data_IF_804293851618
#
_entry.id   IF_804293851618
#
_cell.length_a   1.000
_cell.length_b   1.000
_cell.length_c   1.000
_cell.angle_alpha   90.00
_cell.angle_beta   90.00
_cell.angle_gamma   90.00
#
_symmetry.space_group_name_H-M   'P 1'
#
loop_
_entity.id
_entity.type
_entity.pdbx_description
1 polymer ?
#
# COMPACT_ATOMS: atom_id res chain seq x y z
N UNK A 1 12.39 41.26 36.52
CA UNK A 1 11.59 39.22 36.32
C UNK A 1 10.96 39.87 35.24
N UNK A 2 11.78 39.15 33.95
CA UNK A 2 11.13 39.02 33.20
C UNK A 2 10.22 38.55 32.72
N UNK A 3 8.63 39.19 32.24
CA UNK A 3 7.85 37.74 31.68
C UNK A 3 7.93 36.65 30.75
N UNK A 4 6.75 35.70 31.35
CA UNK A 4 7.18 34.41 30.70
C UNK A 4 6.45 34.77 28.95
N UNK A 5 7.31 33.60 27.83
CA UNK A 5 6.81 33.69 26.63
C UNK A 5 5.72 33.94 26.47
N UNK A 6 4.55 34.36 25.73
CA UNK A 6 3.42 33.96 25.46
C UNK A 6 3.11 32.78 24.58
N UNK A 7 2.43 32.28 24.48
CA UNK A 7 1.88 30.68 23.62
C UNK A 7 2.40 31.07 22.27
N UNK A 8 2.93 30.11 21.84
CA UNK A 8 3.55 29.93 20.22
C UNK A 8 2.43 30.47 19.34
N UNK A 9 2.56 31.70 18.49
CA UNK A 9 0.59 31.20 17.46
C UNK A 9 1.00 29.86 16.82
N UNK A 10 -0.62 29.13 16.81
CA UNK A 10 -0.89 27.78 16.49
C UNK A 10 -0.13 28.36 14.86
N UNK A 11 0.46 27.12 14.28
CA UNK A 11 0.74 27.55 12.78
C UNK A 11 -0.77 26.94 12.10
N UNK A 12 -0.71 28.10 10.90
CA UNK A 12 -1.89 28.26 9.98
C UNK A 12 -1.45 26.96 9.04
N UNK A 13 -1.62 25.60 9.60
CA UNK A 13 -1.64 24.86 8.72
C UNK A 13 -2.83 24.51 8.47
N UNK A 14 -3.49 24.29 7.14
CA UNK A 14 -5.23 23.92 6.93
C UNK A 14 -5.12 22.39 7.47
N UNK A 15 -6.23 22.21 7.69
CA UNK A 15 -6.60 21.08 8.22
C UNK A 15 -6.77 20.01 7.16
N UNK A 16 -5.90 18.96 7.77
CA UNK A 16 -6.18 17.44 7.16
C UNK A 16 -6.72 17.26 6.12
N UNK A 17 -6.89 17.06 5.49
CA UNK A 17 -7.91 16.83 4.10
C UNK A 17 -9.05 17.94 3.88
N UNK A 18 -8.57 19.12 3.98
CA UNK A 18 -9.43 20.51 3.34
C UNK A 18 -8.67 20.99 2.17
N UNK A 19 -9.87 21.26 1.04
CA UNK A 19 -9.35 21.78 0.13
C UNK A 19 -8.40 22.71 -0.15
N UNK A 20 -7.93 23.59 1.05
CA UNK A 20 -6.69 24.89 1.20
C UNK A 20 -5.92 23.74 1.61
N UNK A 21 -5.48 22.51 2.60
CA UNK A 21 -4.60 21.39 2.03
C UNK A 21 -4.09 20.92 1.66
N UNK A 22 -4.80 20.58 0.28
CA UNK A 22 -4.80 20.45 -0.67
C UNK A 22 -4.06 21.38 -2.19
N UNK A 23 -4.56 22.41 -1.75
CA UNK A 23 -3.73 23.76 -2.83
C UNK A 23 -2.50 23.93 -2.16
N UNK A 24 -2.43 23.71 -0.88
CA UNK A 24 -1.37 24.26 -0.16
C UNK A 24 0.16 23.16 -0.73
N UNK A 25 -0.53 22.38 -0.80
CA UNK A 25 0.11 20.79 -1.16
C UNK A 25 0.60 20.79 -2.99
N UNK A 26 -0.31 21.72 -3.72
CA UNK A 26 0.22 21.32 -5.14
C UNK A 26 1.41 22.58 -5.65
N UNK A 27 2.54 21.99 -5.61
CA UNK A 27 3.78 22.22 -6.29
C UNK A 27 3.89 21.89 -7.73
N UNK A 28 4.91 22.28 -8.64
CA UNK A 28 5.16 22.35 -9.86
C UNK A 28 5.33 20.47 -9.66
N UNK A 29 5.83 19.99 -9.04
CA UNK A 29 5.98 18.65 -9.12
C UNK A 29 4.71 17.56 -9.21
N UNK A 30 3.72 18.56 -8.21
CA UNK A 30 2.31 17.79 -8.34
C UNK A 30 1.49 17.80 -9.51
N UNK A 31 1.69 18.99 -10.08
CA UNK A 31 1.05 19.33 -11.02
C UNK A 31 1.30 18.29 -12.63
N UNK A 32 2.96 18.27 -12.39
CA UNK A 32 3.80 17.57 -13.53
C UNK A 32 3.40 16.17 -13.35
N UNK A 33 3.18 15.45 -12.63
CA UNK A 33 2.79 14.26 -12.29
C UNK A 33 0.93 14.11 -11.98
N UNK A 34 0.15 14.90 -12.36
CA UNK A 34 -1.47 15.14 -12.19
C UNK A 34 -1.41 15.12 -13.98
N UNK A 35 -0.46 15.85 -15.02
CA UNK A 35 -0.57 15.98 -16.16
C UNK A 35 0.13 15.12 -17.01
N UNK A 36 0.94 14.26 -16.06
CA UNK A 36 1.55 12.87 -16.75
C UNK A 36 0.18 12.05 -17.20
N UNK A 37 0.01 11.78 -15.75
CA UNK A 37 -0.83 10.08 -15.62
C UNK A 37 -2.40 10.93 -16.51
N UNK A 38 -2.45 12.04 -16.38
CA UNK A 38 -4.08 12.15 -17.77
C UNK A 38 -3.43 12.46 -18.84
N UNK A 39 -1.95 12.63 -19.65
CA UNK A 39 -1.72 12.29 -20.86
C UNK A 39 -1.60 10.91 -21.43
N UNK A 40 -1.25 9.62 -19.93
CA UNK A 40 -0.89 8.43 -20.08
C UNK A 40 -2.27 7.93 -20.30
N UNK A 41 -3.64 8.45 -19.59
CA UNK A 41 -4.56 7.89 -19.26
C UNK A 41 -5.55 8.60 -21.28
N UNK A 42 -5.63 9.41 -21.12
CA UNK A 42 -6.15 9.57 -22.90
C UNK A 42 -5.16 8.93 -23.75
N UNK A 43 -3.89 8.68 -23.81
CA UNK A 43 -3.22 7.72 -24.89
C UNK A 43 -3.78 6.68 -24.75
N UNK A 44 -4.01 5.77 -23.72
CA UNK A 44 -4.51 4.54 -23.18
C UNK A 44 -6.06 4.48 -23.74
N UNK A 45 -6.64 5.28 -23.61
CA UNK A 45 -8.01 5.14 -24.49
C UNK A 45 -7.82 5.58 -25.69
N UNK A 46 -7.03 6.65 -26.49
CA UNK A 46 -7.13 6.61 -27.72
C UNK A 46 -6.11 5.21 -28.69
N UNK A 47 -5.82 4.74 -27.78
CA UNK A 47 -4.92 3.51 -28.17
C UNK A 47 -5.54 2.21 -28.06
N UNK A 48 -6.75 2.31 -27.37
CA UNK A 48 -7.49 1.01 -26.59
C UNK A 48 -6.22 -0.08 -26.02
N UNK A 49 -5.91 0.46 -25.35
CA UNK A 49 -4.68 -0.48 -24.43
C UNK A 49 -5.53 -1.70 -23.75
N UNK A 50 -5.35 -2.75 -23.98
CA UNK A 50 -6.00 -3.80 -23.29
C UNK A 50 -5.76 -3.54 -21.32
N UNK A 51 -6.43 -3.86 -20.78
CA UNK A 51 -6.64 -3.54 -19.21
C UNK A 51 -6.06 -4.79 -19.08
N UNK A 52 -5.70 -5.84 -19.25
CA UNK A 52 -5.54 -7.11 -18.81
C UNK A 52 -3.94 -6.69 -18.44
N UNK A 53 -2.86 -6.57 -19.50
CA UNK A 53 -1.60 -6.58 -19.12
C UNK A 53 -1.24 -5.21 -18.16
N UNK A 54 -1.98 -4.03 -18.30
CA UNK A 54 -1.82 -2.88 -17.11
C UNK A 54 -1.99 -3.39 -15.91
N UNK A 55 -3.03 -4.15 -15.64
CA UNK A 55 -3.52 -4.89 -14.21
C UNK A 55 -2.78 -6.16 -13.90
N UNK A 56 -1.85 -6.55 -14.50
CA UNK A 56 -1.04 -7.50 -13.96
C UNK A 56 0.56 -6.90 -13.73
N UNK A 57 0.39 -5.74 -14.87
CA UNK A 57 2.01 -5.00 -13.93
C UNK A 57 1.86 -4.04 -12.97
N UNK A 58 0.70 -3.16 -12.56
CA UNK A 58 0.51 -2.99 -11.54
C UNK A 58 0.51 -4.01 -10.26
N UNK A 59 0.15 -5.25 -10.22
CA UNK A 59 -0.65 -6.11 -9.45
C UNK A 59 1.24 -6.83 -9.20
N UNK A 60 2.33 -6.79 -9.79
CA UNK A 60 3.44 -6.92 -9.99
C UNK A 60 4.03 -5.78 -9.54
N UNK A 61 4.08 -4.55 -9.89
CA UNK A 61 4.23 -3.19 -9.09
C UNK A 61 4.23 -3.58 -7.56
N UNK A 62 2.87 -3.98 -6.87
CA UNK A 62 2.46 -4.08 -5.63
C UNK A 62 3.37 -4.72 -4.84
N UNK A 63 3.37 -5.85 -5.47
CA UNK A 63 3.91 -7.15 -4.70
C UNK A 63 5.50 -6.73 -4.59
N UNK A 64 6.00 -6.13 -5.37
CA UNK A 64 7.75 -5.48 -5.63
C UNK A 64 7.69 -4.51 -4.38
N UNK A 65 6.53 -3.69 -4.42
CA UNK A 65 6.41 -2.47 -3.27
C UNK A 65 6.36 -3.34 -1.87
N UNK A 66 5.47 -4.44 -1.54
CA UNK A 66 5.35 -4.84 -0.57
C UNK A 66 6.83 -5.37 -0.13
N UNK A 67 7.26 -6.48 -0.86
CA UNK A 67 8.94 -7.00 -0.59
C UNK A 67 9.76 -6.24 -0.16
N UNK A 68 10.20 -4.73 -1.11
CA UNK A 68 11.06 -4.12 -0.19
C UNK A 68 10.52 -3.14 0.64
N UNK A 69 8.82 -3.20 0.98
CA UNK A 69 9.20 -2.48 2.51
C UNK A 69 9.04 -3.64 3.03
N UNK A 70 9.03 -4.82 3.28
CA UNK A 70 9.25 -5.62 4.04
C UNK A 70 10.88 -5.74 4.97
N UNK A 71 11.56 -5.26 4.14
CA UNK A 71 12.92 -5.19 4.21
C UNK A 71 13.63 -3.61 4.85
N UNK A 72 12.64 -2.71 4.21
CA UNK A 72 12.74 -1.81 4.63
C UNK A 72 12.46 -1.56 6.60
N UNK A 73 11.41 -2.46 6.93
CA UNK A 73 10.80 -2.05 7.92
C UNK A 73 11.90 -2.84 8.84
N UNK A 74 12.39 -4.32 8.34
CA UNK A 74 13.20 -5.03 8.79
C UNK A 74 14.92 -3.98 9.29
N UNK A 75 15.38 -2.84 7.82
CA UNK A 75 16.59 -1.84 8.41
C UNK A 75 16.24 -1.00 9.36
N UNK A 76 14.94 -0.84 9.62
CA UNK A 76 15.02 0.35 10.45
C UNK A 76 15.88 0.62 11.87
N UNK A 77 16.57 0.93 12.43
CA UNK A 77 17.58 1.36 13.40
C UNK A 77 17.17 2.18 14.55
N UNK A 78 16.45 3.27 13.99
CA UNK A 78 15.77 4.32 14.85
C UNK A 78 14.23 4.49 14.55
N UNK A 79 13.35 4.09 15.33
CA UNK A 79 11.67 3.90 15.33
C UNK A 79 11.03 4.03 16.84
N UNK A 80 10.19 4.69 16.57
CA UNK A 80 9.14 5.29 17.11
C UNK A 80 7.68 3.96 17.46
N UNK A 81 7.19 4.04 18.06
CA UNK A 81 6.01 3.22 18.69
C UNK A 81 4.97 4.26 19.50
N UNK A 82 5.00 5.26 19.54
CA UNK A 82 3.91 5.98 20.26
C UNK A 82 2.67 5.97 19.59
N UNK A 83 2.33 5.98 18.72
CA UNK A 83 0.94 5.82 17.87
C UNK A 83 -0.03 4.16 17.86
N UNK A 84 1.12 3.52 18.54
CA UNK A 84 0.76 1.86 18.83
C UNK A 84 -0.06 1.85 20.30
N UNK A 85 -1.31 1.24 20.44
CA UNK A 85 -1.34 1.10 22.25
C UNK A 85 -2.04 -0.64 21.55
N UNK A 86 -1.38 -1.01 22.84
CA UNK A 86 -1.93 -2.64 23.04
C UNK A 86 -2.53 -2.58 24.40
N UNK A 87 -3.96 -3.15 24.94
CA UNK A 87 -4.64 -3.14 25.91
C UNK A 87 -4.76 -1.81 26.56
N UNK A 88 -4.47 -0.40 25.81
CA UNK A 88 -4.57 1.06 26.04
C UNK A 88 -3.04 1.18 26.66
N UNK A 89 -1.71 0.49 27.20
CA UNK A 89 -0.45 1.23 26.82
C UNK A 89 0.14 1.18 25.44
N UNK A 90 0.90 2.26 25.62
CA UNK A 90 2.49 1.84 24.83
C UNK A 90 2.95 1.36 23.98
N UNK A 91 3.38 0.89 23.33
CA UNK A 91 3.75 -0.71 22.88
C UNK A 91 5.68 0.12 22.99
N UNK A 92 6.07 -0.63 23.30
CA UNK A 92 7.76 -0.67 23.60
C UNK A 92 8.13 -0.57 22.03
N UNK A 93 9.11 0.46 21.68
CA UNK A 93 9.99 0.07 20.28
C UNK A 93 11.01 -0.54 20.18
N UNK A 94 10.67 -2.11 20.89
CA UNK A 94 11.98 -2.75 20.95
C UNK A 94 12.18 -3.57 19.34
N UNK A 95 13.29 -4.12 19.40
CA UNK A 95 13.19 -4.77 17.94
C UNK A 95 12.40 -6.39 17.96
N UNK A 96 11.63 -6.82 18.69
CA UNK A 96 11.06 -8.03 18.86
C UNK A 96 9.58 -7.01 18.53
N UNK A 97 9.30 -6.30 18.42
CA UNK A 97 8.10 -5.04 18.26
C UNK A 97 8.24 -5.30 16.79
N UNK A 98 9.05 -4.71 16.06
CA UNK A 98 9.62 -4.45 15.03
C UNK A 98 9.58 -5.79 13.69
N UNK A 99 10.02 -6.94 14.69
CA UNK A 99 10.48 -8.10 13.55
C UNK A 99 8.34 -8.33 13.38
N UNK A 100 7.96 -8.93 14.38
CA UNK A 100 6.54 -9.04 15.06
C UNK A 100 5.69 -8.46 13.34
N UNK A 101 6.03 -6.80 14.04
CA UNK A 101 4.97 -6.63 12.78
C UNK A 101 5.21 -6.09 11.69
N UNK A 102 6.98 -6.83 10.76
CA UNK A 102 7.57 -7.18 9.87
C UNK A 102 7.11 -8.22 9.14
N UNK A 103 6.42 -9.36 10.22
CA UNK A 103 5.98 -10.26 9.71
C UNK A 103 4.34 -10.18 9.81
N UNK A 104 3.58 -9.76 10.17
CA UNK A 104 2.11 -9.65 10.01
C UNK A 104 2.25 -8.81 8.81
N UNK A 105 2.90 -7.69 8.63
CA UNK A 105 3.00 -6.91 7.21
C UNK A 105 2.93 -8.13 5.85
N UNK A 106 3.92 -8.77 5.99
CA UNK A 106 4.45 -9.95 4.97
C UNK A 106 3.62 -11.13 4.95
N UNK A 107 2.98 -11.63 5.82
CA UNK A 107 2.13 -12.39 5.91
C UNK A 107 0.42 -12.22 5.59
N UNK A 108 0.06 -10.95 6.08
CA UNK A 108 -1.11 -10.25 5.81
C UNK A 108 -1.13 -9.67 4.25
N UNK A 109 -0.15 -8.47 3.90
CA UNK A 109 -0.09 -8.27 2.19
C UNK A 109 -0.21 -9.52 1.42
N UNK A 110 1.05 -10.50 1.85
CA UNK A 110 1.46 -11.18 1.33
C UNK A 110 -0.42 -12.26 0.40
N UNK A 111 -1.35 -12.21 1.55
CA UNK A 111 -2.07 -13.22 1.40
C UNK A 111 -3.20 -12.46 1.00
N UNK A 112 -3.12 -11.18 0.56
CA UNK A 112 -4.13 -9.99 0.15
C UNK A 112 -3.50 -10.42 -1.67
N UNK A 113 -2.38 -10.27 -1.78
CA UNK A 113 -1.73 -10.13 -3.22
C UNK A 113 -1.85 -11.88 -3.98
N UNK A 114 -2.10 -12.64 -2.84
CA UNK A 114 -2.21 -14.20 -3.29
C UNK A 114 -3.24 -14.32 -4.08
N UNK A 115 -4.51 -14.06 -3.02
CA UNK A 115 -6.17 -13.85 -3.34
C UNK A 115 -6.03 -12.69 -4.22
N UNK A 116 -5.58 -12.13 -4.96
CA UNK A 116 -5.65 -10.87 -5.82
C UNK A 116 -5.30 -11.86 -7.29
N UNK A 117 -3.90 -12.52 -7.18
CA UNK A 117 -3.23 -13.19 -8.15
C UNK A 117 -4.50 -14.61 -8.59
N UNK A 118 -5.10 -15.13 -7.81
CA UNK A 118 -6.39 -16.05 -8.06
C UNK A 118 -6.91 -15.61 -9.40
N UNK A 119 -8.04 -14.91 -8.66
CA UNK A 119 -8.83 -13.45 -8.85
C UNK A 119 -7.95 -13.31 -10.57
N UNK A 120 -7.16 -12.71 -10.48
CA UNK A 120 -6.92 -12.31 -11.71
C UNK A 120 -5.90 -13.12 -12.75
N UNK A 121 -5.71 -14.53 -12.65
CA UNK A 121 -5.70 -15.34 -13.30
C UNK A 121 -7.22 -15.87 -13.89
N UNK A 122 -8.08 -16.36 -13.14
CA UNK A 122 -9.07 -16.37 -13.73
C UNK A 122 -10.17 -15.61 -14.04
N UNK A 123 -10.05 -13.88 -13.85
CA UNK A 123 -10.88 -13.16 -14.69
C UNK A 123 -10.42 -12.50 -15.88
N UNK A 124 -9.05 -12.37 -15.73
CA UNK A 124 -8.04 -12.34 -17.06
C UNK A 124 -6.57 -12.50 -17.32
N UNK A 125 -6.80 -13.58 -17.53
CA UNK A 125 -5.59 -14.72 -18.04
C UNK A 125 -4.63 -13.34 -18.89
N UNK A 126 -3.29 -13.83 -18.78
CA UNK A 126 -2.37 -12.91 -19.60
C UNK A 126 -2.34 -13.97 -20.82
N UNK A 127 -2.25 -13.19 -22.39
CA UNK A 127 -1.67 -13.84 -23.29
C UNK A 127 -0.61 -14.00 -23.62
N UNK A 128 -0.06 -14.77 -24.33
CA UNK A 128 1.66 -14.90 -24.45
C UNK A 128 1.92 -13.68 -24.87
N UNK A 129 1.57 -12.73 -25.69
CA UNK A 129 1.91 -11.36 -25.85
C UNK A 129 2.06 -10.53 -25.57
N UNK A 130 0.91 -10.75 -24.20
CA UNK A 130 0.86 -10.06 -22.48
C UNK A 130 2.42 -10.39 -21.48
N UNK A 131 2.50 -11.32 -22.08
CA UNK A 131 3.55 -11.87 -21.13
C UNK A 131 4.74 -11.24 -20.81
N UNK A 132 5.36 -11.01 -21.76
CA UNK A 132 6.34 -10.36 -22.22
C UNK A 132 6.52 -8.86 -21.60
N UNK A 133 5.51 -8.49 -22.01
CA UNK A 133 4.95 -6.88 -21.33
C UNK A 133 5.45 -6.80 -19.98
N UNK A 134 4.87 -7.67 -19.44
CA UNK A 134 4.33 -7.76 -17.82
C UNK A 134 5.70 -8.39 -17.23
N UNK A 135 6.57 -8.77 -17.48
CA UNK A 135 7.66 -8.98 -17.33
C UNK A 135 8.43 -7.61 -17.37
N UNK A 136 8.80 -8.06 -18.53
CA UNK A 136 9.79 -6.44 -18.51
C UNK A 136 9.29 -4.95 -17.60
N UNK A 137 7.88 -4.96 -17.96
CA UNK A 137 7.19 -4.04 -16.98
C UNK A 137 7.68 -3.98 -15.35
N UNK A 138 7.49 -5.25 -15.09
CA UNK A 138 7.91 -6.46 -13.43
C UNK A 138 9.43 -5.41 -13.22
N UNK A 139 10.06 -6.16 -14.67
CA UNK A 139 11.68 -6.01 -14.35
C UNK A 139 12.12 -4.91 -13.97
N UNK A 140 11.39 -3.81 -14.85
CA UNK A 140 11.84 -2.36 -14.53
C UNK A 140 11.26 -2.00 -13.37
N UNK A 141 9.96 -2.18 -12.85
CA UNK A 141 9.82 -1.74 -11.19
C UNK A 141 10.54 -2.08 -10.38
N UNK A 142 11.07 -3.46 -10.13
CA UNK A 142 11.87 -4.24 -9.80
C UNK A 142 13.44 -3.64 -9.18
N UNK A 143 13.66 -3.12 -10.83
CA UNK A 143 15.35 -2.36 -10.90
C UNK A 143 14.84 -1.14 -10.16
N UNK A 144 13.81 -0.31 -10.42
CA UNK A 144 13.75 1.25 -9.79
C UNK A 144 13.72 0.99 -8.27
N UNK A 145 12.90 0.13 -7.58
CA UNK A 145 12.86 -0.19 -6.14
C UNK A 145 14.42 -0.26 -5.64
N UNK A 146 14.50 -1.32 -6.43
CA UNK A 146 15.95 -2.27 -5.76
C UNK A 146 17.21 -1.25 -5.52
N UNK A 147 16.82 0.10 -6.96
CA UNK A 147 17.78 1.10 -6.98
C UNK A 147 17.61 2.24 -5.94
N UNK A 148 16.56 2.40 -5.59
CA UNK A 148 15.92 3.47 -4.53
C UNK A 148 16.29 3.25 -3.45
N UNK A 149 15.86 1.58 -3.28
CA UNK A 149 16.22 0.89 -1.75
C UNK A 149 17.73 1.31 -1.62
N UNK A 150 18.43 0.57 -2.77
CA UNK A 150 20.40 0.52 -2.34
C UNK A 150 20.45 2.31 -2.10
N UNK A 151 20.10 2.98 -2.78
CA UNK A 151 20.62 4.71 -2.56
C UNK A 151 19.67 5.04 -1.52
N UNK A 152 18.77 4.81 -1.03
CA UNK A 152 17.52 5.34 0.57
C UNK A 152 18.55 4.59 1.69
N UNK A 153 18.87 2.86 1.48
CA UNK A 153 18.90 2.33 2.54
C UNK A 153 19.55 3.60 4.15
N UNK A 154 20.80 3.63 4.10
CA UNK A 154 21.42 4.14 5.14
C UNK A 154 20.85 5.13 5.69
N UNK A 155 19.89 6.52 4.67
CA UNK A 155 19.17 7.32 5.39
C UNK A 155 18.15 7.27 5.83
N UNK A 156 17.46 6.09 5.13
CA UNK A 156 15.58 5.65 5.76
C UNK A 156 16.09 4.72 7.40
N UNK A 157 17.35 4.14 7.23
CA UNK A 157 17.81 3.32 8.68
C UNK A 157 17.98 4.40 9.85
N UNK A 158 18.47 5.50 9.45
CA UNK A 158 18.84 6.17 10.64
C UNK A 158 18.07 7.45 10.62
N UNK A 159 16.50 7.77 9.73
CA UNK A 159 15.80 8.57 10.25
C UNK A 159 15.10 7.78 11.18
N UNK A 160 14.64 8.27 12.32
CA UNK A 160 13.19 8.43 13.18
C UNK A 160 12.10 8.18 12.28
N UNK A 161 11.57 7.11 12.45
CA UNK A 161 10.47 7.03 11.91
C UNK A 161 9.19 6.66 12.36
N UNK A 162 7.91 6.74 12.45
CA UNK A 162 6.84 5.94 13.27
C UNK A 162 6.46 4.59 12.61
N UNK A 163 6.64 3.70 13.14
CA UNK A 163 6.79 2.26 12.77
C UNK A 163 5.27 1.52 12.03
N UNK A 164 4.09 2.23 12.90
CA UNK A 164 2.94 2.26 12.45
C UNK A 164 2.88 2.72 10.89
N UNK A 165 3.42 4.08 10.96
CA UNK A 165 2.88 4.42 9.28
C UNK A 165 4.22 4.06 8.83
N UNK A 166 5.23 3.48 8.91
CA UNK A 166 5.91 2.76 7.64
C UNK A 166 5.29 1.63 7.42
N UNK A 167 4.63 0.53 8.36
CA UNK A 167 3.63 -0.10 7.88
C UNK A 167 2.87 -0.33 6.27
N UNK A 168 1.89 0.92 7.33
CA UNK A 168 0.80 1.64 6.79
C UNK A 168 0.64 1.72 5.20
N UNK A 169 1.74 2.62 4.73
CA UNK A 169 1.94 3.10 3.63
C UNK A 169 1.83 2.66 2.62
N UNK A 170 2.61 1.02 2.48
CA UNK A 170 1.87 0.47 1.55
C UNK A 170 0.11 -0.02 1.19
N UNK A 171 -0.52 0.09 1.94
CA UNK A 171 -2.10 -0.38 1.85
C UNK A 171 -2.43 1.00 0.61
N UNK A 172 -2.54 2.26 1.49
CA UNK A 172 -2.68 3.04 0.60
C UNK A 172 -2.76 2.80 -1.12
N UNK A 173 -1.73 1.88 -1.87
CA UNK A 173 -1.82 1.71 -2.97
C UNK A 173 -2.52 0.40 -3.32
N UNK A 174 -2.66 -0.33 -2.55
CA UNK A 174 -3.86 -1.63 -2.53
C UNK A 174 -4.90 -0.77 -2.51
N UNK A 175 -5.55 0.17 -2.27
CA UNK A 175 -7.24 0.40 -2.60
C UNK A 175 -7.52 0.46 -3.94
N UNK A 176 -6.42 1.00 -5.06
CA UNK A 176 -6.92 1.16 -6.04
C UNK A 176 -6.74 -0.16 -7.22
N UNK A 177 -6.17 -1.58 -6.72
CA UNK A 177 -6.12 -2.47 -7.16
C UNK A 177 -7.21 -3.57 -6.58
N UNK A 178 -8.00 -3.01 -4.58
CA UNK A 178 -9.32 -3.77 -4.25
C UNK A 178 -10.21 -3.00 -5.37
N UNK A 179 -10.62 -1.65 -5.46
CA UNK A 179 -11.27 -1.49 -6.63
C UNK A 179 -11.07 -1.99 -7.83
N UNK A 180 -10.50 -2.08 -8.46
CA UNK A 180 -10.33 -2.29 -9.46
C UNK A 180 -10.60 -4.13 -10.18
N UNK A 181 -10.20 -5.04 -8.97
CA UNK A 181 -10.85 -6.35 -8.89
C UNK A 181 -12.31 -6.13 -8.62
N UNK A 182 -12.47 -5.66 -7.45
CA UNK A 182 -14.40 -5.54 -7.26
C UNK A 182 -15.13 -5.52 -7.79
N UNK A 183 -14.34 -4.36 -8.73
CA UNK A 183 -15.55 -3.49 -10.20
C UNK A 183 -15.35 -4.35 -11.08
N UNK A 184 -13.99 -5.03 -11.34
CA UNK A 184 -14.35 -6.13 -12.53
C UNK A 184 -14.82 -7.42 -12.16
N UNK A 185 -14.84 -8.10 -11.04
CA UNK A 185 -15.41 -8.82 -10.23
C UNK A 185 -17.12 -8.77 -10.35
N UNK A 186 -17.51 -7.77 -10.00
CA UNK A 186 -19.06 -7.63 -9.79
C UNK A 186 -19.85 -7.16 -10.94
N UNK A 187 -19.24 -6.65 -12.01
CA UNK A 187 -19.44 -5.97 -13.40
C UNK A 187 -19.49 -7.44 -14.49
N UNK A 188 -18.75 -8.09 -14.34
CA UNK A 188 -17.93 -8.60 -15.08
C UNK A 188 -18.51 -10.10 -14.56
N UNK A 189 -19.11 -10.89 -13.63
CA UNK A 189 -19.21 -12.27 -13.50
C UNK A 189 -20.27 -12.42 -12.20
N UNK A 190 -21.10 -13.33 -12.37
CA UNK A 190 -22.13 -14.13 -11.75
C UNK A 190 -20.86 -14.92 -10.80
N UNK A 191 -19.80 -15.21 -10.88
CA UNK A 191 -19.09 -15.94 -10.20
C UNK A 191 -18.52 -15.49 -8.78
N UNK A 192 -18.75 -13.95 -9.26
CA UNK A 192 -18.54 -12.55 -8.48
C UNK A 192 -18.81 -12.86 -7.14
N UNK A 193 -20.33 -13.16 -7.13
CA UNK A 193 -20.64 -12.74 -5.42
C UNK A 193 -20.51 -14.19 -4.91
N UNK A 194 -20.65 -15.58 -5.72
CA UNK A 194 -20.47 -16.92 -4.98
C UNK A 194 -18.87 -16.49 -4.44
N UNK A 195 -18.05 -16.56 -4.53
CA UNK A 195 -16.62 -16.39 -4.03
C UNK A 195 -16.28 -15.48 -2.98
N UNK A 196 -17.05 -14.02 -3.13
CA UNK A 196 -17.37 -13.16 -2.03
C UNK A 196 -18.22 -13.86 -0.54
N UNK A 197 -19.30 -14.39 -1.08
CA UNK A 197 -19.82 -15.11 -0.10
C UNK A 197 -19.16 -16.19 0.55
N UNK A 198 -18.38 -17.04 0.10
CA UNK A 198 -17.63 -18.01 0.44
C UNK A 198 -16.50 -17.51 1.36
N UNK A 199 -15.59 -16.21 0.86
CA UNK A 199 -14.57 -15.77 1.98
C UNK A 199 -15.20 -15.47 3.39
N UNK A 200 -16.44 -14.45 2.62
CA UNK A 200 -16.92 -13.78 3.93
C UNK A 200 -17.27 -14.84 4.94
N UNK A 201 -18.16 -16.09 4.64
CA UNK A 201 -18.29 -17.36 5.48
C UNK A 201 -17.18 -17.41 6.23
N UNK A 202 -16.19 -17.50 5.61
CA UNK A 202 -14.82 -18.72 6.29
C UNK A 202 -14.77 -17.52 7.22
N UNK A 203 -14.16 -15.75 6.70
CA UNK A 203 -14.03 -15.11 7.47
C UNK A 203 -14.78 -14.86 9.09
N UNK A 204 -16.08 -14.94 8.92
CA UNK A 204 -16.91 -14.92 9.98
C UNK A 204 -16.76 -16.46 10.62
N UNK A 205 -16.64 -17.22 10.16
CA UNK A 205 -16.64 -18.55 11.09
C UNK A 205 -15.20 -18.59 12.02
N UNK A 206 -13.88 -17.55 11.33
CA UNK A 206 -12.67 -17.59 11.58
C UNK A 206 -12.73 -16.58 13.10
N UNK A 207 -13.55 -15.88 12.66
CA UNK A 207 -13.76 -14.35 13.95
C UNK A 207 -14.56 -15.35 14.48
N UNK A 208 -15.62 -15.84 14.71
CA UNK A 208 -16.36 -16.51 15.34
C UNK A 208 -15.62 -17.60 16.68
N UNK A 209 -15.26 -18.60 16.06
CA UNK A 209 -14.20 -19.50 16.58
C UNK A 209 -13.24 -18.77 17.87
N UNK A 210 -12.28 -17.90 17.23
CA UNK A 210 -11.18 -16.86 17.66
C UNK A 210 -12.13 -16.33 18.72
N UNK A 211 -13.37 -15.40 18.68
CA UNK A 211 -13.74 -15.14 19.89
C UNK A 211 -13.96 -16.15 21.27
N UNK A 212 -14.54 -17.18 20.46
CA UNK A 212 -15.18 -18.41 21.76
C UNK A 212 -13.70 -19.36 22.32
N UNK A 213 -12.51 -19.15 21.39
CA UNK A 213 -11.04 -19.71 21.86
C UNK A 213 -10.68 -18.43 23.11
N UNK A 214 -11.08 -17.25 23.09
CA UNK A 214 -11.00 -16.78 23.94
C UNK A 214 -11.21 -16.14 25.15
N UNK A 215 -12.58 -17.11 25.45
CA UNK A 215 -13.22 -17.69 26.78
C UNK A 215 -13.04 -18.82 27.32
#
# INVERSE_FOLDING_TARGET
>A
MAAPPGPRPESDHPAIGSIAWIAAGMDVSTVALIATNMGVLVLALYQQWEIGPVIWIYWSQSVIIGFFQFFKILSLRNFTTDDIRMNGAPVEPTRGTQWRLALFFAVHYGIFHFVYFVFLVLAVPPGPQATDLIVSGAALFFLNHALSFAINYRRDAQRLQSLSRVVAIPYARIIPMHLAVVFSFLFFSGFGLVLFMLLKTAADTVMHIAEHAAW
#
